data_IF_887862858936
#
_entry.id   IF_887862858936
#
_cell.length_a   1.000
_cell.length_b   1.000
_cell.length_c   1.000
_cell.angle_alpha   90.00
_cell.angle_beta   90.00
_cell.angle_gamma   90.00
#
_symmetry.space_group_name_H-M   'P 1'
#
loop_
_entity.id
_entity.type
_entity.pdbx_description
1 polymer ?
#
# COMPACT_ATOMS: atom_id res chain seq x y z
N UNK A 1 -2.12 -15.87 -13.30
CA UNK A 1 -1.31 -14.44 -13.46
C UNK A 1 -0.84 -13.10 -12.97
N UNK A 2 -1.14 -13.03 -11.73
CA UNK A 2 -1.24 -11.53 -11.00
C UNK A 2 -0.93 -10.38 -11.63
N UNK A 3 -1.98 -9.35 -12.27
CA UNK A 3 -1.52 -8.34 -13.09
C UNK A 3 -0.51 -7.67 -12.32
N UNK A 4 0.78 -7.36 -12.97
CA UNK A 4 1.63 -6.40 -11.86
C UNK A 4 0.71 -4.96 -12.14
N UNK A 5 0.51 -4.99 -10.66
CA UNK A 5 -0.08 -2.96 -10.62
C UNK A 5 0.72 -2.59 -10.64
N UNK A 6 1.32 -1.39 -11.39
CA UNK A 6 2.22 -0.67 -11.81
C UNK A 6 1.84 0.99 -11.02
N UNK A 7 1.87 1.14 -9.65
CA UNK A 7 1.45 2.44 -8.58
C UNK A 7 1.80 3.71 -9.77
N UNK A 8 0.73 4.88 -9.63
CA UNK A 8 1.36 5.53 -9.91
C UNK A 8 2.52 6.70 -9.16
N UNK A 9 2.62 7.68 -9.32
CA UNK A 9 3.67 8.35 -8.67
C UNK A 9 2.92 8.78 -7.41
N UNK A 10 2.22 9.42 -7.36
CA UNK A 10 0.46 9.84 -5.66
C UNK A 10 0.49 8.38 -5.10
N UNK A 11 0.26 7.33 -5.93
CA UNK A 11 0.13 5.76 -4.90
C UNK A 11 1.61 5.46 -3.95
N UNK A 12 2.60 5.65 -4.78
CA UNK A 12 3.55 5.26 -4.40
C UNK A 12 4.07 6.37 -3.05
N UNK A 13 3.63 7.70 -3.49
CA UNK A 13 4.13 8.74 -2.32
C UNK A 13 3.11 8.75 -1.37
N UNK A 14 2.05 7.93 -1.16
CA UNK A 14 1.38 7.91 -0.18
C UNK A 14 1.87 6.62 0.39
N UNK A 15 1.72 5.85 0.02
CA UNK A 15 2.37 4.41 0.26
C UNK A 15 4.06 4.69 1.37
N UNK A 16 4.95 5.55 0.67
CA UNK A 16 6.14 5.52 1.49
C UNK A 16 5.66 6.60 2.82
N UNK A 17 4.48 7.43 2.44
CA UNK A 17 4.63 8.56 3.71
C UNK A 17 4.18 7.98 5.02
N UNK A 18 3.06 6.34 4.95
CA UNK A 18 3.01 5.75 5.69
C UNK A 18 3.72 5.33 6.42
N UNK A 19 4.33 4.86 5.21
CA UNK A 19 5.64 3.72 5.74
C UNK A 19 6.56 3.70 6.47
N UNK A 20 7.16 5.56 6.41
CA UNK A 20 8.07 6.70 7.26
C UNK A 20 7.48 6.42 9.09
N UNK A 21 5.67 6.34 8.88
CA UNK A 21 5.51 6.61 10.37
C UNK A 21 5.17 4.87 10.47
N UNK A 22 4.87 4.37 9.65
CA UNK A 22 4.64 2.67 10.27
C UNK A 22 4.97 1.48 9.44
N UNK A 23 6.02 0.95 10.09
CA UNK A 23 6.88 -0.36 9.26
C UNK A 23 5.86 -0.97 8.87
N UNK A 24 4.52 -1.29 9.86
CA UNK A 24 3.54 -2.64 9.52
C UNK A 24 1.70 -1.66 9.82
N UNK A 25 1.41 -2.26 8.40
CA UNK A 25 0.00 -1.69 8.57
C UNK A 25 -0.85 -2.75 8.99
N UNK A 26 -1.64 -2.40 9.97
CA UNK A 26 -2.86 -2.96 10.31
C UNK A 26 -4.00 -3.29 9.29
N UNK A 27 -5.20 -4.20 9.97
CA UNK A 27 -6.16 -4.45 9.01
C UNK A 27 -7.10 -2.71 8.63
N UNK A 28 -7.22 -2.17 9.46
CA UNK A 28 -7.45 -1.04 9.38
C UNK A 28 -6.99 0.00 8.67
N UNK A 29 -5.33 0.44 8.86
CA UNK A 29 -4.84 1.11 8.01
C UNK A 29 -4.50 0.69 6.72
N UNK A 30 -4.81 -0.97 6.28
CA UNK A 30 -5.22 -1.30 4.69
C UNK A 30 -5.96 -1.15 4.35
N UNK A 31 -7.25 -1.12 5.33
CA UNK A 31 -8.61 -0.86 4.48
C UNK A 31 -8.67 0.72 4.02
N UNK A 32 -8.26 1.43 5.30
CA UNK A 32 -8.34 3.05 4.43
C UNK A 32 -7.79 2.90 3.62
N UNK A 33 -6.13 2.83 3.50
CA UNK A 33 -5.33 3.03 2.11
C UNK A 33 -5.80 2.17 0.91
N UNK A 34 -6.67 1.26 1.17
CA UNK A 34 -7.27 0.60 0.24
C UNK A 34 -8.47 1.50 -0.88
N UNK A 35 -9.23 2.22 -0.06
CA UNK A 35 -10.50 2.87 -0.13
C UNK A 35 -9.72 4.22 -0.91
N UNK A 36 -8.53 4.78 0.47
CA UNK A 36 -7.76 6.15 -0.74
C UNK A 36 -7.08 6.36 -1.72
N UNK A 37 -6.71 4.89 -2.38
CA UNK A 37 -5.49 4.73 -3.21
C UNK A 37 -6.02 4.01 -4.29
N UNK A 38 -7.73 3.51 -4.16
CA UNK A 38 -8.25 2.52 -5.19
C UNK A 38 -7.45 1.27 -5.11
N UNK A 39 -6.79 0.64 -4.17
CA UNK A 39 -5.76 -0.58 -4.58
C UNK A 39 -6.20 -1.49 -3.47
N UNK A 40 -6.18 -2.80 -3.73
CA UNK A 40 -6.53 -3.99 -2.98
C UNK A 40 -5.55 -4.14 -1.26
N UNK A 41 -5.98 -4.46 -0.62
CA UNK A 41 -5.65 -4.57 0.86
C UNK A 41 -4.44 -5.62 0.63
N UNK A 42 -4.88 -6.42 -0.63
CA UNK A 42 -3.72 -7.64 -0.71
C UNK A 42 -2.15 -6.98 -1.42
N UNK A 43 -2.18 -5.86 -2.39
CA UNK A 43 -1.57 -5.09 -2.61
C UNK A 43 -0.98 -3.99 -2.01
N UNK A 44 -1.46 -3.93 -1.17
CA UNK A 44 -0.65 -2.99 -0.08
C UNK A 44 0.08 -3.86 0.65
N UNK A 45 -0.88 -5.10 1.26
CA UNK A 45 0.35 -5.99 1.96
C UNK A 45 1.24 -6.23 1.16
N UNK A 46 1.47 -6.62 0.44
CA UNK A 46 2.54 -6.98 -0.51
C UNK A 46 3.70 -6.25 -0.74
N UNK A 47 2.82 -4.76 -1.38
CA UNK A 47 3.93 -3.80 -1.29
C UNK A 47 4.78 -3.31 0.24
N UNK A 48 4.33 -3.34 1.23
CA UNK A 48 4.83 -3.30 2.64
C UNK A 48 5.55 -4.30 2.59
N UNK A 49 5.41 -5.71 2.34
CA UNK A 49 6.47 -6.64 2.45
C UNK A 49 7.38 -6.47 1.83
N UNK A 50 7.35 -6.37 0.54
CA UNK A 50 8.80 -5.97 0.02
C UNK A 50 9.45 -4.54 0.05
N UNK A 51 9.07 -3.71 0.92
CA UNK A 51 9.47 -2.22 1.16
C UNK A 51 9.99 -3.05 2.34
N UNK A 52 10.14 -3.71 3.26
CA UNK A 52 10.65 -4.37 4.64
C UNK A 52 12.45 -4.60 4.03
#
# INVERSE_FOLDING_TARGET
RRQRSTFSKSQVKCLEDVFKTVHYVDAGLRMKLSRQLNLSEGTINIWFQNRR
#
